data_IF_196721572505
#
_entry.id   IF_196721572505
#
_cell.length_a   1.000
_cell.length_b   1.000
_cell.length_c   1.000
_cell.angle_alpha   90.00
_cell.angle_beta   90.00
_cell.angle_gamma   90.00
#
_symmetry.space_group_name_H-M   'P 1'
#
loop_
_entity.id
_entity.type
_entity.pdbx_description
1 polymer ?
#
# COMPACT_ATOMS: atom_id res chain seq x y z
N UNK A 1 16.04 -28.81 -54.11
CA UNK A 1 14.40 -28.03 -53.79
C UNK A 1 13.60 -28.60 -52.69
N UNK A 2 13.71 -29.93 -52.45
CA UNK A 2 13.09 -30.05 -50.94
C UNK A 2 13.93 -29.71 -49.72
N UNK A 3 15.23 -29.19 -49.57
CA UNK A 3 16.07 -28.87 -48.57
C UNK A 3 15.67 -27.29 -48.23
N UNK A 4 15.65 -26.87 -49.36
CA UNK A 4 15.51 -25.29 -49.04
C UNK A 4 14.11 -24.68 -49.01
N UNK A 5 13.08 -25.39 -49.06
CA UNK A 5 11.92 -25.07 -48.70
C UNK A 5 11.65 -25.57 -47.21
N UNK A 6 12.32 -26.47 -46.74
CA UNK A 6 12.38 -26.97 -45.06
C UNK A 6 12.87 -25.85 -44.09
N UNK A 7 14.17 -24.76 -44.94
CA UNK A 7 14.37 -24.36 -44.08
C UNK A 7 14.10 -22.80 -44.19
N UNK A 8 13.04 -22.29 -45.33
CA UNK A 8 12.28 -20.88 -45.26
C UNK A 8 10.94 -21.60 -44.53
N UNK A 9 10.39 -22.80 -44.22
CA UNK A 9 9.62 -22.92 -42.89
C UNK A 9 9.69 -22.83 -42.03
N UNK A 10 10.59 -23.44 -41.47
CA UNK A 10 11.15 -23.14 -40.23
C UNK A 10 11.78 -22.00 -39.51
N UNK A 11 12.87 -20.91 -40.74
CA UNK A 11 12.37 -19.54 -40.55
C UNK A 11 11.63 -18.52 -40.23
N UNK A 12 10.05 -18.96 -40.85
CA UNK A 12 8.89 -18.12 -41.12
C UNK A 12 8.44 -18.65 -39.51
N UNK A 13 8.49 -19.98 -38.78
CA UNK A 13 7.62 -19.97 -37.47
C UNK A 13 8.47 -19.62 -36.64
N UNK A 14 9.89 -19.35 -36.73
CA UNK A 14 11.04 -18.59 -35.96
C UNK A 14 10.50 -17.26 -36.00
N UNK A 15 10.14 -16.74 -37.01
CA UNK A 15 9.38 -14.69 -36.97
C UNK A 15 7.78 -14.96 -36.25
N UNK A 16 7.37 -15.79 -36.20
CA UNK A 16 5.83 -15.93 -35.26
C UNK A 16 6.19 -15.80 -33.90
N UNK A 17 7.10 -16.90 -33.87
CA UNK A 17 7.29 -16.93 -32.31
C UNK A 17 7.79 -15.58 -31.62
N UNK A 18 8.50 -14.95 -32.07
CA UNK A 18 9.18 -13.55 -31.44
C UNK A 18 7.82 -12.47 -31.48
N UNK A 19 7.17 -12.43 -32.10
CA UNK A 19 5.84 -11.13 -31.73
C UNK A 19 5.07 -11.47 -30.57
N UNK A 20 5.15 -12.61 -29.79
CA UNK A 20 4.16 -13.01 -29.17
C UNK A 20 4.50 -12.28 -27.68
N UNK A 21 5.64 -11.81 -27.51
CA UNK A 21 5.75 -11.46 -26.14
C UNK A 21 6.10 -10.15 -26.11
N UNK A 22 5.61 -9.05 -26.30
CA UNK A 22 5.57 -7.65 -25.78
C UNK A 22 4.78 -7.65 -24.37
N UNK A 23 6.05 -7.78 -23.69
CA UNK A 23 6.05 -7.31 -21.83
C UNK A 23 4.94 -5.69 -22.29
N UNK A 24 3.94 -5.72 -21.51
CA UNK A 24 3.17 -4.83 -21.46
C UNK A 24 4.43 -3.75 -20.45
N UNK A 25 4.64 -2.38 -20.91
CA UNK A 25 5.53 -1.53 -20.45
C UNK A 25 4.51 -0.84 -19.40
N UNK A 26 3.91 -1.12 -18.76
CA UNK A 26 2.88 0.15 -17.66
C UNK A 26 3.84 1.38 -18.02
N UNK A 27 2.40 2.76 -18.32
CA UNK A 27 2.96 3.94 -18.29
C UNK A 27 3.89 4.55 -16.77
N UNK A 28 5.52 4.72 -17.44
CA UNK A 28 6.17 4.79 -16.81
C UNK A 28 5.57 5.93 -15.46
N UNK A 29 4.19 6.79 -15.59
CA UNK A 29 4.20 7.90 -15.21
C UNK A 29 2.78 6.67 -13.64
N UNK A 30 2.11 5.66 -13.97
CA UNK A 30 1.57 5.46 -12.84
C UNK A 30 2.22 4.65 -12.05
N UNK A 31 3.38 3.84 -12.69
CA UNK A 31 4.35 3.11 -11.30
C UNK A 31 5.10 4.37 -10.38
N UNK A 32 5.15 5.27 -10.92
CA UNK A 32 5.56 6.30 -10.21
C UNK A 32 4.56 6.71 -9.20
N UNK A 33 3.23 7.22 -9.44
CA UNK A 33 2.11 7.53 -8.59
C UNK A 33 1.86 5.98 -7.67
N UNK A 34 2.30 4.99 -7.71
CA UNK A 34 1.94 4.02 -6.84
C UNK A 34 2.58 3.35 -5.68
N UNK A 35 4.22 3.85 -6.00
CA UNK A 35 5.16 4.29 -5.09
C UNK A 35 5.03 5.31 -4.61
N UNK A 36 4.50 6.71 -4.59
CA UNK A 36 4.25 7.63 -3.94
C UNK A 36 3.00 7.17 -2.83
N UNK A 37 2.04 6.57 -3.38
CA UNK A 37 1.19 6.02 -2.69
C UNK A 37 1.44 4.63 -1.55
N UNK A 38 2.73 4.11 -2.13
CA UNK A 38 2.83 2.64 -0.64
C UNK A 38 3.50 3.87 0.35
N UNK A 39 4.61 5.31 -0.36
CA UNK A 39 5.27 5.62 0.96
C UNK A 39 4.46 6.60 1.86
N UNK A 40 3.06 6.90 1.21
CA UNK A 40 1.76 7.63 2.03
C UNK A 40 1.39 6.97 3.08
N UNK A 41 0.78 5.35 2.44
CA UNK A 41 0.52 4.43 3.27
C UNK A 41 1.80 3.86 4.45
N UNK A 42 2.97 3.88 4.16
CA UNK A 42 3.76 4.12 5.55
C UNK A 42 3.88 5.16 6.33
N UNK A 43 4.09 5.95 5.98
CA UNK A 43 4.08 7.25 6.67
C UNK A 43 2.75 7.26 7.43
N UNK A 44 1.64 7.18 7.09
CA UNK A 44 0.34 7.00 7.58
C UNK A 44 0.58 5.70 9.15
N UNK A 45 0.81 4.60 8.74
CA UNK A 45 1.13 3.79 9.26
C UNK A 45 2.21 4.23 10.68
N UNK A 46 3.27 4.45 9.87
CA UNK A 46 4.11 4.99 11.52
C UNK A 46 3.38 6.46 12.28
N UNK A 47 2.75 6.62 11.31
CA UNK A 47 1.90 7.79 12.48
C UNK A 47 0.87 7.69 13.71
N UNK A 48 0.23 6.76 12.91
CA UNK A 48 -0.63 5.58 13.95
C UNK A 48 -0.08 5.38 15.01
N UNK A 49 1.14 4.15 15.00
CA UNK A 49 2.44 3.37 15.45
C UNK A 49 2.75 4.50 16.27
N UNK A 50 3.47 5.21 16.23
CA UNK A 50 4.01 6.60 17.24
C UNK A 50 2.78 7.38 18.32
N UNK A 51 1.31 7.20 17.34
CA UNK A 51 0.29 7.17 18.27
C UNK A 51 0.08 6.22 19.44
N UNK A 52 0.23 5.12 18.98
CA UNK A 52 0.22 3.82 20.15
C UNK A 52 1.48 3.79 20.92
N UNK A 53 2.42 4.04 20.68
CA UNK A 53 3.52 4.33 21.69
C UNK A 53 3.58 5.60 22.76
N UNK A 54 2.85 6.75 22.10
CA UNK A 54 2.34 7.51 23.20
C UNK A 54 1.25 7.29 23.86
N UNK A 55 -0.15 6.47 23.66
CA UNK A 55 -0.66 6.14 24.69
C UNK A 55 -0.40 5.25 25.45
N UNK A 56 0.90 4.29 25.01
CA UNK A 56 1.14 3.43 26.52
C UNK A 56 2.40 4.05 27.57
N UNK A 57 3.15 5.23 26.79
CA UNK A 57 4.27 6.36 27.37
C UNK A 57 3.19 6.83 28.84
N UNK A 58 1.37 7.28 28.22
CA UNK A 58 0.56 7.85 29.02
C UNK A 58 0.14 7.15 29.92
N UNK A 59 -0.45 5.70 29.60
CA UNK A 59 -0.60 4.81 30.67
C UNK A 59 0.61 4.21 31.74
N UNK A 60 1.88 4.51 31.35
CA UNK A 60 2.90 4.18 32.54
C UNK A 60 2.58 5.32 33.77
N UNK A 61 2.32 6.43 33.66
CA UNK A 61 1.99 7.48 34.80
C UNK A 61 3.17 7.88 34.87
N UNK A 62 3.96 8.37 34.24
CA UNK A 62 5.43 8.56 34.67
C UNK A 62 5.53 10.45 34.60
N UNK A 63 4.35 10.81 34.48
CA UNK A 63 4.26 12.45 34.45
C UNK A 63 3.12 12.60 35.04
N UNK A 64 2.83 13.74 35.31
CA UNK A 64 1.40 14.30 36.05
C UNK A 64 0.20 13.88 35.07
N UNK A 65 -0.48 13.82 36.23
CA UNK A 65 -1.82 13.25 35.59
C UNK A 65 -2.43 13.81 34.69
N UNK A 66 -2.48 15.19 34.31
CA UNK A 66 -2.87 16.18 33.21
C UNK A 66 -2.26 15.71 32.02
N UNK A 67 -0.89 15.93 31.95
CA UNK A 67 -0.41 15.68 31.06
C UNK A 67 -0.09 13.81 30.42
N UNK A 68 0.06 13.21 31.18
CA UNK A 68 -0.47 11.75 30.98
C UNK A 68 -1.79 11.34 29.87
N UNK A 69 -2.95 12.13 30.83
CA UNK A 69 -3.83 12.46 30.26
C UNK A 69 -3.77 12.73 28.64
N UNK A 70 -3.40 13.81 28.84
CA UNK A 70 -3.19 14.42 27.12
C UNK A 70 -2.64 13.75 26.07
N UNK A 71 -1.43 13.19 27.01
CA UNK A 71 -0.63 12.19 25.92
C UNK A 71 -1.44 11.15 25.29
N UNK A 72 -2.16 10.12 26.39
CA UNK A 72 -3.23 9.25 25.92
C UNK A 72 -4.44 9.45 24.81
N UNK A 73 -4.74 10.66 25.03
CA UNK A 73 -5.48 11.38 24.25
C UNK A 73 -5.01 11.45 22.72
N UNK A 74 -3.55 12.28 23.01
CA UNK A 74 -2.86 12.74 21.42
C UNK A 74 -2.61 11.44 20.93
N UNK A 75 -2.20 10.35 21.66
CA UNK A 75 -2.05 9.10 21.09
C UNK A 75 -3.07 7.98 20.61
N UNK A 76 -4.39 8.72 20.75
CA UNK A 76 -5.22 8.13 20.17
C UNK A 76 -6.27 8.73 18.86
N UNK A 77 -5.84 9.77 19.07
CA UNK A 77 -5.69 10.99 17.68
C UNK A 77 -5.29 10.51 16.59
N UNK A 78 -4.05 10.49 16.79
CA UNK A 78 -2.76 9.78 16.09
C UNK A 78 -2.88 8.67 15.07
N UNK A 79 -3.28 7.45 15.94
CA UNK A 79 -3.74 6.16 15.70
C UNK A 79 -5.08 6.19 14.72
N UNK A 80 -6.54 6.89 14.88
CA UNK A 80 -7.41 7.29 14.46
C UNK A 80 -6.94 7.84 12.71
N UNK A 81 -6.10 9.19 12.94
CA UNK A 81 -5.83 9.62 11.81
C UNK A 81 -4.68 8.86 10.74
N UNK A 82 -3.94 8.05 11.39
CA UNK A 82 -3.06 6.98 10.34
C UNK A 82 -4.13 6.40 9.54
N UNK A 83 -4.54 5.48 10.20
CA UNK A 83 -5.94 4.77 10.04
C UNK A 83 -6.19 5.46 9.02
N UNK A 84 -6.97 7.00 8.92
CA UNK A 84 -7.79 7.40 7.94
C UNK A 84 -7.16 7.61 7.01
N UNK A 85 -5.17 7.88 6.99
CA UNK A 85 -4.49 8.14 6.12
C UNK A 85 -4.07 6.99 5.05
N UNK A 86 -4.32 5.59 5.82
CA UNK A 86 -4.44 4.89 4.62
C UNK A 86 -5.81 4.35 3.69
N UNK A 87 -6.86 4.51 4.47
CA UNK A 87 -7.89 5.00 3.99
C UNK A 87 -8.25 5.79 2.28
N UNK A 88 -7.75 7.59 3.14
CA UNK A 88 -7.39 8.23 1.99
C UNK A 88 -6.88 7.75 0.98
N UNK A 89 -5.76 6.94 0.80
CA UNK A 89 -5.12 6.72 -0.34
C UNK A 89 -5.90 5.01 -1.17
N UNK A 90 -6.23 4.29 -0.33
CA UNK A 90 -6.95 3.45 -0.73
C UNK A 90 -8.19 3.32 -1.12
N UNK A 91 -8.81 4.46 -1.04
CA UNK A 91 -10.67 4.58 -1.21
C UNK A 91 -10.78 6.09 -1.82
N UNK A 92 -9.97 6.78 -1.62
CA UNK A 92 -9.80 8.43 -1.97
C UNK A 92 -10.12 9.08 -2.95
N UNK A 93 -10.41 10.07 -3.11
CA UNK A 93 -10.75 10.62 -4.57
C UNK A 93 -9.51 10.17 -6.05
N UNK A 94 -7.85 10.09 -5.85
CA UNK A 94 -7.13 9.81 -6.32
C UNK A 94 -6.95 8.46 -6.90
N UNK A 95 -7.20 7.39 -6.10
CA UNK A 95 -7.57 5.94 -6.11
C UNK A 95 -8.99 6.12 -7.24
N UNK A 96 -10.16 6.54 -7.00
CA UNK A 96 -11.06 6.18 -7.67
C UNK A 96 -10.84 6.85 -9.20
N UNK A 97 -10.21 8.02 -9.03
CA UNK A 97 -9.71 8.70 -10.52
C UNK A 97 -9.02 7.48 -11.44
N UNK A 98 -7.70 6.38 -10.53
CA UNK A 98 -6.93 5.47 -11.03
C UNK A 98 -7.82 4.01 -11.68
N UNK A 99 -8.74 4.22 -10.98
CA UNK A 99 -10.12 3.38 -11.01
C UNK A 99 -10.97 3.46 -12.55
N UNK A 100 -11.47 4.88 -13.06
CA UNK A 100 -11.64 5.74 -13.80
C UNK A 100 -10.84 5.27 -14.99
N UNK A 101 -9.75 5.96 -14.93
CA UNK A 101 -9.28 5.94 -15.87
C UNK A 101 -8.64 4.42 -16.72
N UNK A 102 -8.79 3.60 -15.88
CA UNK A 102 -8.96 1.53 -16.29
C UNK A 102 -7.67 1.35 -16.78
N UNK A 103 -6.29 2.25 -16.68
CA UNK A 103 -4.99 2.35 -17.08
C UNK A 103 -3.72 1.96 -15.87
N UNK A 104 -4.47 1.04 -15.28
CA UNK A 104 -3.60 0.36 -14.10
C UNK A 104 -3.36 -1.37 -14.86
N UNK A 105 -2.21 -1.72 -13.79
CA UNK A 105 -2.13 -3.33 -13.96
C UNK A 105 -3.09 -3.12 -12.47
N UNK A 106 -3.55 -4.60 -12.69
CA UNK A 106 -4.62 -5.14 -11.91
C UNK A 106 -3.88 -5.82 -10.72
N UNK A 107 -2.78 -6.64 -11.02
CA UNK A 107 -1.65 -7.39 -9.54
C UNK A 107 -1.70 -6.17 -8.95
N UNK A 108 -0.53 -5.62 -9.39
CA UNK A 108 -0.23 -4.64 -8.66
C UNK A 108 -0.96 -3.30 -7.99
N UNK A 109 -2.22 -3.59 -8.65
CA UNK A 109 -3.13 -2.52 -7.45
C UNK A 109 -3.90 -4.03 -6.37
N UNK A 110 -3.70 -5.10 -6.99
CA UNK A 110 -4.91 -5.67 -6.13
C UNK A 110 -3.69 -6.00 -4.56
N UNK A 111 -2.29 -6.14 -4.66
CA UNK A 111 -1.05 -6.51 -4.13
C UNK A 111 -1.03 -5.07 -2.92
N UNK A 112 -1.68 -3.83 -3.74
CA UNK A 112 -1.46 -2.89 -3.09
C UNK A 112 -2.68 -2.47 -2.03
N UNK A 113 -3.30 -3.02 -2.43
CA UNK A 113 -4.89 -3.02 -1.82
C UNK A 113 -4.55 -4.36 -0.39
N UNK A 114 -4.18 -5.40 -0.85
CA UNK A 114 -3.79 -6.15 0.05
C UNK A 114 -2.51 -5.64 1.19
N UNK A 115 -1.49 -5.14 0.69
CA UNK A 115 -0.83 -4.18 1.76
C UNK A 115 -1.38 -3.50 2.84
N UNK A 116 -1.98 -2.27 2.02
CA UNK A 116 -2.80 -1.63 2.70
C UNK A 116 -3.95 -1.92 3.92
N UNK A 117 -4.39 -3.07 3.68
CA UNK A 117 -5.22 -3.52 4.37
C UNK A 117 -4.72 -4.86 5.50
N UNK A 118 -3.52 -4.99 5.61
CA UNK A 118 -2.34 -5.60 6.35
C UNK A 118 -2.12 -4.79 7.10
N UNK A 119 -1.84 -3.36 6.87
CA UNK A 119 -1.18 -2.33 7.43
C UNK A 119 -2.49 -1.69 8.70
N UNK A 120 -3.82 -1.95 7.82
CA UNK A 120 -5.17 -1.48 9.19
C UNK A 120 -5.24 -2.36 10.33
N UNK A 121 -5.06 -3.73 9.91
CA UNK A 121 -4.68 -4.92 11.06
C UNK A 121 -3.44 -4.73 12.04
N UNK A 122 -2.40 -4.12 11.07
CA UNK A 122 -1.48 -3.86 12.56
C UNK A 122 -1.83 -2.65 13.26
N UNK A 123 -2.41 -1.95 12.45
CA UNK A 123 -3.27 -0.71 13.66
C UNK A 123 -4.30 -0.97 14.72
N UNK A 124 -4.92 -2.14 14.20
CA UNK A 124 -6.16 -2.57 14.89
C UNK A 124 -5.31 -3.06 16.25
N UNK A 125 -4.42 -4.15 16.03
CA UNK A 125 -3.26 -4.72 17.16
C UNK A 125 -2.94 -3.59 17.84
N UNK A 126 -2.36 -2.71 17.66
CA UNK A 126 -2.01 -1.57 18.21
C UNK A 126 -2.69 -1.15 19.06
N UNK A 127 -4.14 -0.64 18.68
CA UNK A 127 -5.34 -0.09 19.30
C UNK A 127 -5.77 -1.13 20.21
N UNK A 128 -5.90 -2.01 20.15
CA UNK A 128 -6.04 -2.92 21.36
C UNK A 128 -4.90 -3.28 22.31
N UNK A 129 -3.48 -3.22 22.08
CA UNK A 129 -2.69 -3.30 23.07
C UNK A 129 -2.67 -2.83 24.15
N UNK A 130 -3.21 -1.71 24.83
CA UNK A 130 -3.60 -0.65 25.60
C UNK A 130 -4.88 -1.06 26.26
N UNK A 131 -5.64 -1.89 25.95
CA UNK A 131 -6.97 -2.40 25.98
C UNK A 131 -6.95 -3.03 27.65
N UNK A 132 -5.59 -3.93 27.62
CA UNK A 132 -5.52 -4.53 29.01
C UNK A 132 -4.61 -4.14 29.99
N UNK A 133 -4.88 -2.55 29.99
CA UNK A 133 -3.71 -1.67 31.08
C UNK A 133 -4.63 -1.55 31.53
N UNK A 134 -5.02 -2.00 33.00
CA UNK A 134 -6.47 -1.58 33.68
C UNK A 134 -6.11 -1.85 35.28
#
# INVERSE_FOLDING_TARGET
MKKTIIITLSLLMLVFFSAGVQAETQPKGLQMNMHIMMKLMNHALNHALEGANLQMLGYMGMANEQLDKDTIRHGATMLKEGRQGIMDVLEGAPMKQIYKEGKYNKESMDDMHKLGEQMLKVIDQAEKMHKGIK
#
